data_IF_880550713504
#
_entry.id   IF_880550713504
#
_cell.length_a   1.000
_cell.length_b   1.000
_cell.length_c   1.000
_cell.angle_alpha   90.00
_cell.angle_beta   90.00
_cell.angle_gamma   90.00
#
_symmetry.space_group_name_H-M   'P 1'
#
loop_
_entity.id
_entity.type
_entity.pdbx_description
1 polymer ?
#
# COMPACT_ATOMS: atom_id res chain seq x y z
N UNK A 1 40.66 -43.00 -28.58
CA UNK A 1 39.91 -42.20 -27.39
C UNK A 1 40.48 -40.81 -27.76
N UNK A 2 39.45 -39.96 -27.82
CA UNK A 2 37.91 -39.80 -28.23
C UNK A 2 37.66 -38.33 -28.72
N UNK A 3 37.11 -38.08 -29.99
CA UNK A 3 36.23 -37.91 -30.41
C UNK A 3 35.82 -36.51 -29.57
N UNK A 4 35.24 -35.31 -30.42
CA UNK A 4 33.78 -34.31 -30.63
C UNK A 4 34.64 -33.06 -30.81
N UNK A 5 34.60 -32.39 -32.27
CA UNK A 5 33.29 -32.23 -32.61
C UNK A 5 32.91 -30.89 -32.20
N UNK A 6 32.36 -29.72 -32.53
CA UNK A 6 32.31 -29.13 -33.66
C UNK A 6 32.07 -27.37 -33.29
N UNK A 7 32.68 -26.78 -34.99
CA UNK A 7 31.86 -26.21 -35.66
C UNK A 7 33.20 -25.35 -36.80
N UNK A 8 33.31 -25.31 -37.22
CA UNK A 8 33.65 -24.04 -37.96
C UNK A 8 32.89 -24.34 -39.67
N UNK A 9 32.27 -23.58 -39.42
CA UNK A 9 31.58 -23.22 -40.51
C UNK A 9 31.89 -23.17 -41.85
N UNK A 10 31.79 -23.19 -43.32
CA UNK A 10 32.34 -23.38 -44.30
C UNK A 10 31.73 -21.95 -44.78
N UNK A 11 32.39 -21.19 -44.19
CA UNK A 11 31.97 -19.72 -44.76
C UNK A 11 33.24 -19.59 -45.95
N UNK A 12 32.58 -19.57 -46.93
CA UNK A 12 33.70 -19.26 -48.35
C UNK A 12 33.40 -17.94 -47.91
N UNK A 13 34.67 -16.87 -47.82
CA UNK A 13 34.43 -15.33 -48.17
C UNK A 13 34.32 -15.29 -49.50
N UNK A 14 33.41 -14.46 -49.55
CA UNK A 14 33.15 -13.68 -50.91
C UNK A 14 34.14 -13.52 -52.09
N UNK A 15 35.58 -13.05 -51.40
CA UNK A 15 36.84 -12.36 -52.05
C UNK A 15 37.47 -13.85 -52.83
N UNK A 16 37.07 -14.96 -52.32
CA UNK A 16 37.46 -16.34 -52.95
C UNK A 16 36.38 -17.07 -53.58
N UNK A 17 35.60 -16.73 -54.45
CA UNK A 17 34.54 -17.08 -55.35
C UNK A 17 35.24 -16.32 -56.91
N UNK A 18 36.08 -17.55 -57.60
CA UNK A 18 36.51 -16.84 -59.02
C UNK A 18 36.35 -18.29 -59.67
N UNK A 19 36.07 -18.78 -60.71
CA UNK A 19 35.48 -19.55 -62.00
C UNK A 19 34.01 -20.45 -61.58
N UNK A 20 32.99 -19.99 -61.51
CA UNK A 20 31.69 -20.66 -61.47
C UNK A 20 31.00 -20.09 -63.70
N UNK A 21 31.18 -20.90 -63.88
CA UNK A 21 30.32 -20.32 -65.75
C UNK A 21 29.30 -21.27 -65.31
N UNK A 22 28.42 -19.87 -65.41
CA UNK A 22 26.77 -20.46 -65.36
C UNK A 22 26.46 -20.90 -66.77
N UNK A 23 26.00 -22.14 -67.04
CA UNK A 23 25.60 -22.42 -68.08
C UNK A 23 23.99 -21.94 -68.75
N UNK A 24 24.06 -21.63 -69.92
CA UNK A 24 22.87 -20.65 -70.26
C UNK A 24 23.13 -21.31 -71.38
N UNK A 25 21.40 -21.61 -71.61
CA UNK A 25 20.69 -22.27 -72.68
C UNK A 25 20.96 -21.58 -74.27
N UNK A 26 21.58 -22.19 -75.02
CA UNK A 26 21.58 -21.92 -76.70
C UNK A 26 20.38 -21.21 -77.38
N UNK A 27 20.62 -20.29 -77.71
CA UNK A 27 19.80 -19.16 -78.03
C UNK A 27 19.26 -19.88 -79.78
N UNK A 28 18.29 -20.07 -79.86
CA UNK A 28 17.78 -20.74 -81.34
C UNK A 28 17.02 -19.28 -81.91
N UNK A 29 17.37 -18.55 -82.54
CA UNK A 29 16.69 -17.51 -83.11
C UNK A 29 18.04 -16.87 -84.13
N UNK A 30 17.47 -16.40 -85.18
CA UNK A 30 18.23 -15.75 -86.27
C UNK A 30 19.17 -15.06 -85.64
N UNK A 31 20.13 -14.38 -86.32
CA UNK A 31 21.09 -13.44 -85.90
C UNK A 31 20.66 -11.83 -86.38
N UNK A 32 20.02 -11.07 -85.58
CA UNK A 32 19.86 -9.30 -85.50
C UNK A 32 21.32 -8.80 -86.24
N UNK A 33 21.05 -7.99 -87.73
CA UNK A 33 21.99 -7.13 -87.75
C UNK A 33 22.29 -6.47 -86.76
N UNK A 34 23.85 -6.36 -86.32
CA UNK A 34 24.37 -5.98 -85.46
C UNK A 34 24.63 -3.92 -85.76
N UNK A 35 23.69 -3.24 -84.70
CA UNK A 35 23.91 -1.79 -84.74
C UNK A 35 25.34 -1.18 -84.84
N UNK A 36 25.55 -0.62 -85.55
CA UNK A 36 27.00 0.25 -85.88
C UNK A 36 27.43 1.07 -84.05
N UNK A 37 28.91 0.56 -84.05
CA UNK A 37 29.14 0.88 -82.85
C UNK A 37 28.85 2.27 -82.44
N UNK A 38 28.10 2.69 -81.14
CA UNK A 38 27.99 3.70 -79.73
C UNK A 38 29.18 3.57 -80.00
N UNK A 39 30.00 4.59 -79.31
CA UNK A 39 31.39 4.89 -78.78
C UNK A 39 31.04 3.66 -77.47
N UNK A 40 32.09 3.24 -76.64
CA UNK A 40 32.84 2.77 -75.96
C UNK A 40 32.33 3.93 -74.46
N UNK A 41 32.06 4.08 -74.09
CA UNK A 41 33.07 5.01 -72.94
C UNK A 41 33.62 4.42 -72.64
N UNK A 42 35.05 5.30 -73.31
CA UNK A 42 36.68 5.31 -72.84
C UNK A 42 36.33 4.88 -70.82
N UNK A 43 37.26 4.18 -70.87
CA UNK A 43 36.93 3.94 -69.19
C UNK A 43 37.61 5.13 -68.73
N UNK A 44 36.71 5.99 -67.63
CA UNK A 44 37.31 7.27 -67.34
C UNK A 44 38.94 7.44 -67.15
N UNK A 45 39.91 7.93 -67.74
CA UNK A 45 40.91 8.17 -67.63
C UNK A 45 41.03 8.29 -66.32
N UNK A 46 42.06 7.90 -65.64
CA UNK A 46 42.35 7.88 -64.22
C UNK A 46 42.65 9.20 -64.38
N UNK A 47 42.17 10.27 -64.10
CA UNK A 47 42.57 11.57 -63.98
C UNK A 47 44.04 10.46 -62.48
N UNK A 48 45.23 10.64 -63.32
CA UNK A 48 45.93 10.57 -62.47
C UNK A 48 45.98 12.28 -62.54
N UNK A 49 45.38 12.18 -60.83
CA UNK A 49 45.52 13.50 -59.94
C UNK A 49 46.78 13.58 -60.48
N UNK A 50 47.56 14.90 -60.79
CA UNK A 50 49.29 14.93 -60.61
C UNK A 50 49.46 14.86 -59.17
N UNK A 51 50.65 13.85 -59.06
CA UNK A 51 51.17 14.17 -57.76
C UNK A 51 51.97 15.17 -57.57
N UNK A 52 51.66 16.55 -58.68
CA UNK A 52 51.84 17.84 -58.02
C UNK A 52 50.95 18.65 -57.31
N UNK A 53 51.29 18.59 -55.72
CA UNK A 53 52.02 18.71 -55.43
C UNK A 53 52.03 18.63 -53.71
N UNK A 54 52.46 17.05 -53.42
CA UNK A 54 52.60 16.70 -52.14
C UNK A 54 53.61 17.79 -51.70
N UNK A 55 53.78 19.13 -51.64
CA UNK A 55 54.43 19.63 -50.77
C UNK A 55 54.85 19.07 -49.56
N UNK A 56 55.97 18.60 -48.79
CA UNK A 56 55.97 18.09 -47.40
C UNK A 56 55.93 19.21 -46.73
N UNK A 57 54.96 19.06 -45.74
CA UNK A 57 54.46 20.42 -45.17
C UNK A 57 55.57 21.44 -44.39
N UNK A 58 55.26 22.13 -44.58
CA UNK A 58 56.48 23.02 -44.25
C UNK A 58 56.39 22.74 -42.62
N UNK A 59 57.81 22.60 -41.99
CA UNK A 59 57.62 22.67 -40.69
C UNK A 59 56.56 23.65 -39.79
N UNK A 60 56.55 24.54 -40.07
CA UNK A 60 55.37 26.00 -39.71
C UNK A 60 53.99 24.96 -39.44
N UNK A 61 53.14 24.77 -40.71
CA UNK A 61 52.18 24.21 -40.62
C UNK A 61 52.01 22.64 -39.87
N UNK A 62 53.08 22.14 -39.83
CA UNK A 62 52.97 20.62 -39.12
C UNK A 62 53.29 20.90 -37.59
N UNK A 63 53.38 22.30 -36.95
CA UNK A 63 53.65 23.04 -36.25
C UNK A 63 51.95 23.29 -35.62
N UNK A 64 51.66 24.10 -36.43
CA UNK A 64 50.04 24.64 -36.22
C UNK A 64 48.89 23.67 -36.20
N UNK A 65 48.88 22.72 -36.78
CA UNK A 65 48.08 21.38 -36.54
C UNK A 65 48.00 21.05 -35.30
N UNK A 66 49.62 20.24 -35.09
CA UNK A 66 49.84 19.89 -33.79
C UNK A 66 49.11 20.36 -32.60
N UNK A 67 49.30 21.95 -33.07
CA UNK A 67 49.19 23.10 -31.98
C UNK A 67 47.37 23.09 -31.17
N UNK A 68 46.39 23.06 -32.89
CA UNK A 68 45.82 22.98 -33.20
C UNK A 68 44.69 21.74 -32.50
N UNK A 69 45.00 20.82 -33.02
CA UNK A 69 44.53 19.10 -32.22
C UNK A 69 44.84 18.94 -31.27
N UNK A 70 45.82 19.80 -30.30
CA UNK A 70 46.09 19.78 -29.15
C UNK A 70 45.58 20.62 -28.68
N UNK A 71 44.89 21.67 -28.60
CA UNK A 71 44.30 22.59 -28.22
C UNK A 71 42.69 21.74 -27.79
N UNK A 72 42.02 21.36 -29.15
CA UNK A 72 40.96 20.76 -29.41
C UNK A 72 41.12 19.81 -28.75
N UNK A 73 42.05 18.72 -28.60
CA UNK A 73 42.19 17.64 -28.09
C UNK A 73 41.77 17.90 -26.12
N UNK A 74 42.52 19.28 -25.85
CA UNK A 74 42.41 19.67 -24.36
C UNK A 74 41.06 20.08 -23.93
N UNK A 75 40.46 20.97 -25.21
CA UNK A 75 38.96 21.22 -24.53
C UNK A 75 38.11 20.40 -24.59
N UNK A 76 37.88 19.50 -25.57
CA UNK A 76 36.96 17.97 -26.00
C UNK A 76 37.28 17.60 -24.03
N UNK A 77 38.32 16.92 -23.90
CA UNK A 77 38.97 16.04 -22.61
C UNK A 77 38.29 17.35 -21.71
N UNK A 78 38.57 18.42 -21.29
CA UNK A 78 38.28 19.36 -20.20
C UNK A 78 36.36 19.09 -20.06
N UNK A 79 35.99 19.43 -21.39
CA UNK A 79 34.47 19.46 -21.15
C UNK A 79 33.85 17.86 -20.72
N UNK A 80 34.32 17.26 -21.57
CA UNK A 80 33.93 15.81 -21.16
C UNK A 80 34.03 15.00 -20.01
N UNK A 81 35.40 15.41 -18.97
CA UNK A 81 36.00 15.31 -17.81
C UNK A 81 35.11 15.70 -16.61
N UNK A 82 34.75 17.00 -17.27
CA UNK A 82 33.94 17.63 -16.16
C UNK A 82 32.45 17.46 -16.42
N UNK A 83 31.67 17.33 -17.32
CA UNK A 83 30.60 16.43 -17.54
C UNK A 83 30.23 15.21 -16.15
N UNK A 84 31.01 14.14 -17.07
CA UNK A 84 31.42 12.66 -16.67
C UNK A 84 31.47 13.12 -15.15
N UNK A 85 32.51 13.98 -14.46
CA UNK A 85 32.83 14.10 -12.84
C UNK A 85 31.31 14.77 -12.31
N UNK A 86 30.90 15.91 -13.04
CA UNK A 86 29.70 16.08 -12.34
C UNK A 86 28.44 14.91 -12.37
N UNK A 87 28.08 14.09 -13.25
CA UNK A 87 27.16 13.16 -13.15
C UNK A 87 27.62 12.24 -12.37
N UNK A 88 29.02 11.78 -11.91
CA UNK A 88 29.04 10.73 -10.69
C UNK A 88 29.05 11.42 -9.70
N UNK A 89 29.40 12.73 -9.43
CA UNK A 89 29.19 13.33 -8.17
C UNK A 89 27.49 13.37 -7.62
N UNK A 90 27.05 13.87 -9.30
CA UNK A 90 25.89 13.52 -8.65
C UNK A 90 24.78 12.72 -8.29
N UNK A 91 24.99 10.97 -9.03
CA UNK A 91 24.56 9.94 -8.82
C UNK A 91 25.28 10.05 -7.48
N UNK A 92 26.31 10.00 -7.19
CA UNK A 92 26.66 9.34 -5.85
C UNK A 92 25.96 10.61 -4.62
N UNK A 93 25.78 11.81 -5.04
CA UNK A 93 25.20 12.40 -3.55
C UNK A 93 23.74 12.23 -3.71
N UNK A 94 22.57 11.47 -4.93
CA UNK A 94 21.89 11.40 -5.05
C UNK A 94 21.47 9.75 -4.06
N UNK A 95 22.03 8.75 -4.16
CA UNK A 95 22.66 7.83 -3.34
C UNK A 95 22.77 8.14 -1.86
N UNK A 96 23.46 8.89 -1.51
CA UNK A 96 23.82 9.21 -0.30
C UNK A 96 22.12 9.93 0.37
N UNK A 97 21.74 10.62 -0.20
CA UNK A 97 20.49 11.66 0.18
C UNK A 97 19.33 11.21 0.24
N UNK A 98 19.05 9.77 -1.06
CA UNK A 98 17.60 9.08 -0.64
C UNK A 98 18.23 7.74 0.24
N UNK A 99 19.20 7.85 0.57
CA UNK A 99 19.49 6.76 1.98
C UNK A 99 19.31 7.43 3.07
N UNK A 100 19.74 9.24 3.20
CA UNK A 100 19.75 9.78 4.11
C UNK A 100 17.89 10.35 4.53
N UNK A 101 17.16 10.46 3.58
CA UNK A 101 16.16 10.73 3.29
C UNK A 101 14.76 9.14 3.63
N UNK A 102 15.22 8.17 3.34
CA UNK A 102 14.89 6.38 3.95
C UNK A 102 14.86 6.61 5.49
N UNK A 103 15.97 6.60 5.99
CA UNK A 103 16.24 6.81 7.04
C UNK A 103 15.03 7.69 8.15
N UNK A 104 15.49 9.01 7.70
CA UNK A 104 14.36 10.09 8.42
C UNK A 104 12.99 9.62 8.21
N UNK A 105 12.45 9.15 7.21
CA UNK A 105 10.91 8.50 7.15
C UNK A 105 11.06 7.40 7.92
N UNK A 106 11.44 6.96 7.79
CA UNK A 106 11.66 5.51 8.94
C UNK A 106 11.75 6.22 10.61
N UNK A 107 12.03 6.83 11.02
CA UNK A 107 12.50 7.72 12.04
C UNK A 107 10.80 8.50 12.14
N UNK A 108 10.62 8.92 11.13
CA UNK A 108 9.51 9.41 11.58
C UNK A 108 7.99 8.75 11.67
N UNK A 109 8.34 7.53 11.25
CA UNK A 109 7.38 6.23 11.08
C UNK A 109 7.66 5.90 12.49
N UNK A 110 8.77 5.26 12.91
CA UNK A 110 8.98 5.00 14.27
C UNK A 110 8.36 5.66 15.56
N UNK A 111 8.50 7.17 15.02
CA UNK A 111 7.99 8.27 16.40
C UNK A 111 5.89 8.57 16.10
N UNK A 112 5.82 8.50 15.35
CA UNK A 112 4.32 8.45 14.90
C UNK A 112 3.38 7.22 15.07
N UNK A 113 3.76 5.92 14.84
CA UNK A 113 3.10 4.73 14.67
C UNK A 113 2.89 4.58 16.13
N UNK A 114 3.89 4.74 17.35
CA UNK A 114 3.52 4.51 18.88
C UNK A 114 2.93 5.48 19.42
N UNK A 115 2.38 6.93 18.80
CA UNK A 115 1.42 7.40 19.28
C UNK A 115 0.14 7.73 18.94
N UNK A 116 -0.11 6.57 17.80
CA UNK A 116 -1.89 5.56 17.47
C UNK A 116 -2.08 4.86 18.52
N UNK A 117 -0.81 3.63 18.39
CA UNK A 117 -0.69 2.85 19.13
C UNK A 117 -1.07 3.46 21.17
N UNK A 118 -0.91 4.37 21.48
CA UNK A 118 -0.99 5.29 23.01
C UNK A 118 -1.96 5.60 23.09
N UNK A 119 -2.76 6.17 21.75
CA UNK A 119 -3.99 6.66 21.82
C UNK A 119 -5.13 5.29 22.09
N UNK A 120 -4.63 4.63 21.42
CA UNK A 120 -5.60 3.24 21.58
C UNK A 120 -5.94 2.45 23.17
N UNK A 121 -4.12 2.65 23.65
CA UNK A 121 -3.97 2.29 25.02
C UNK A 121 -4.72 3.15 26.13
N UNK A 122 -4.65 4.43 26.14
CA UNK A 122 -5.10 5.40 26.77
C UNK A 122 -6.76 5.26 26.95
N UNK A 123 -7.27 5.27 25.53
CA UNK A 123 -8.43 4.68 25.71
C UNK A 123 -9.09 4.07 26.48
N UNK A 124 -8.65 2.40 25.96
CA UNK A 124 -9.01 1.23 27.26
C UNK A 124 -8.52 1.11 28.27
N UNK A 125 -7.19 1.57 28.77
CA UNK A 125 -6.92 1.80 30.32
C UNK A 125 -8.05 2.96 30.51
N UNK A 126 -8.80 3.87 30.45
CA UNK A 126 -9.37 5.14 30.60
C UNK A 126 -10.74 4.25 31.14
N UNK A 127 -10.87 3.41 30.07
CA UNK A 127 -12.47 2.83 29.78
C UNK A 127 -12.19 1.73 31.09
N UNK A 128 -11.19 0.82 31.25
CA UNK A 128 -11.23 -0.14 32.33
C UNK A 128 -10.96 0.49 33.91
N UNK A 129 -10.57 1.82 34.05
CA UNK A 129 -10.17 2.54 35.00
C UNK A 129 -11.69 3.11 35.49
N UNK A 130 -12.27 3.37 34.74
CA UNK A 130 -14.21 3.97 34.60
C UNK A 130 -14.58 2.31 35.14
N UNK A 131 -14.55 1.15 34.68
CA UNK A 131 -15.16 -0.19 35.10
C UNK A 131 -14.80 -0.36 36.51
N UNK A 132 -13.54 0.00 36.87
CA UNK A 132 -13.25 -0.28 37.87
C UNK A 132 -13.65 0.66 39.22
N UNK A 133 -13.71 1.76 38.68
CA UNK A 133 -14.40 2.55 40.15
C UNK A 133 -16.23 2.50 39.95
N UNK A 134 -16.52 2.30 38.64
CA UNK A 134 -18.13 1.72 39.06
C UNK A 134 -18.51 0.75 40.10
N UNK A 135 -17.61 -0.71 39.56
CA UNK A 135 -17.94 -1.37 40.25
C UNK A 135 -17.47 -1.50 41.79
N UNK A 136 -16.93 -0.81 41.99
CA UNK A 136 -16.32 -0.01 43.62
C UNK A 136 -17.44 0.38 44.42
N UNK A 137 -17.64 1.48 43.50
CA UNK A 137 -19.40 2.70 43.72
C UNK A 137 -20.36 1.46 43.97
N UNK A 138 -21.02 0.88 43.55
CA UNK A 138 -21.83 -0.32 43.30
C UNK A 138 -21.81 -1.27 44.49
N UNK A 139 -20.32 -1.88 44.54
CA UNK A 139 -20.85 -2.87 45.50
C UNK A 139 -20.62 -2.13 47.29
N UNK A 140 -19.71 -0.90 47.26
CA UNK A 140 -19.77 0.06 48.16
C UNK A 140 -21.09 0.27 48.36
N UNK A 141 -22.21 0.48 47.64
CA UNK A 141 -23.76 0.99 47.72
C UNK A 141 -24.28 -0.13 48.42
N UNK A 142 -24.04 -1.56 47.65
CA UNK A 142 -24.91 -2.53 47.77
C UNK A 142 -24.57 -3.39 48.87
N UNK A 143 -23.25 -2.78 49.03
CA UNK A 143 -23.06 -3.53 51.30
C UNK A 143 -23.62 -2.42 52.20
N UNK A 144 -24.32 -1.42 51.76
CA UNK A 144 -24.80 -0.39 52.54
C UNK A 144 -26.75 -0.61 52.71
N UNK A 145 -26.97 -0.34 51.14
CA UNK A 145 -28.09 -0.57 51.38
C UNK A 145 -28.74 -1.90 49.72
N UNK A 146 -29.63 -3.11 50.27
CA UNK A 146 -29.06 -4.53 49.41
C UNK A 146 -30.94 -3.98 48.74
N UNK A 147 -31.88 -3.25 48.46
CA UNK A 147 -33.06 -2.97 48.64
C UNK A 147 -33.88 -3.77 46.85
N UNK A 148 -32.45 -3.17 46.13
CA UNK A 148 -32.37 -3.87 44.39
C UNK A 148 -32.55 -5.41 44.10
N UNK A 149 -32.52 -6.14 45.44
CA UNK A 149 -32.42 -7.73 45.07
C UNK A 149 -33.32 -8.19 44.66
N UNK A 150 -34.41 -7.79 45.13
CA UNK A 150 -36.17 -7.83 44.75
C UNK A 150 -35.96 -7.78 43.01
N UNK A 151 -35.77 -6.87 42.83
CA UNK A 151 -35.87 -6.55 40.62
C UNK A 151 -35.11 -7.66 40.19
N UNK A 152 -33.52 -7.51 40.65
CA UNK A 152 -32.53 -9.30 40.03
C UNK A 152 -32.80 -10.39 40.38
N UNK A 153 -33.60 -10.88 41.14
CA UNK A 153 -34.50 -12.36 41.81
C UNK A 153 -35.30 -12.08 40.66
N UNK A 154 -36.60 -11.26 40.26
CA UNK A 154 -37.64 -11.03 39.94
C UNK A 154 -37.01 -11.42 38.66
N UNK A 155 -35.60 -10.48 38.12
CA UNK A 155 -35.69 -10.96 36.49
C UNK A 155 -34.52 -12.52 35.81
N UNK A 156 -34.09 -13.10 37.35
CA UNK A 156 -33.37 -14.43 37.30
C UNK A 156 -34.30 -15.04 37.04
N UNK A 157 -35.81 -15.28 37.66
CA UNK A 157 -36.35 -15.67 37.54
C UNK A 157 -37.39 -15.98 36.07
N UNK A 158 -37.53 -14.41 35.44
CA UNK A 158 -38.21 -14.85 33.99
C UNK A 158 -37.26 -15.40 33.42
N UNK A 159 -35.93 -15.80 33.84
CA UNK A 159 -35.33 -15.82 32.26
C UNK A 159 -35.34 -17.70 32.51
N UNK A 160 -35.75 -18.32 33.42
CA UNK A 160 -36.16 -19.52 33.78
C UNK A 160 -37.26 -19.73 32.83
N UNK A 161 -37.36 -21.33 31.88
CA UNK A 161 -38.02 -21.62 31.62
C UNK A 161 -39.05 -22.20 32.34
N UNK A 162 -40.21 -22.13 31.70
CA UNK A 162 -41.53 -22.51 32.64
C UNK A 162 -42.00 -23.98 32.53
N UNK A 163 -41.39 -24.58 34.13
CA UNK A 163 -41.95 -25.81 34.42
C UNK A 163 -40.68 -26.66 35.27
N UNK A 164 -39.89 -25.27 35.72
CA UNK A 164 -38.47 -26.04 36.65
C UNK A 164 -38.96 -26.22 37.96
N UNK A 165 -39.28 -27.64 38.30
CA UNK A 165 -39.11 -28.16 40.12
C UNK A 165 -37.16 -27.46 40.42
N UNK A 166 -37.60 -27.67 41.77
CA UNK A 166 -36.48 -27.88 42.55
C UNK A 166 -35.61 -26.53 42.58
N UNK A 167 -36.15 -25.04 42.60
CA UNK A 167 -35.57 -23.94 42.32
C UNK A 167 -34.76 -23.87 43.68
N UNK A 168 -33.40 -23.66 43.90
CA UNK A 168 -32.80 -23.05 45.17
C UNK A 168 -31.88 -21.62 44.49
N UNK A 169 -32.26 -21.01 45.23
CA UNK A 169 -31.87 -19.69 45.26
C UNK A 169 -30.80 -19.57 46.38
N UNK A 170 -29.03 -19.20 45.76
CA UNK A 170 -28.15 -18.77 46.66
C UNK A 170 -28.39 -17.12 46.98
N UNK A 171 -28.30 -16.61 47.82
CA UNK A 171 -27.66 -14.95 48.45
C UNK A 171 -27.21 -15.00 49.70
N UNK A 172 -26.44 -13.78 49.71
CA UNK A 172 -25.75 -13.12 50.98
C UNK A 172 -26.56 -13.51 52.16
N UNK A 173 -25.99 -13.84 52.90
CA UNK A 173 -26.74 -13.55 54.51
C UNK A 173 -27.57 -12.14 55.08
N UNK A 174 -26.89 -11.17 54.40
CA UNK A 174 -27.36 -10.13 54.75
C UNK A 174 -28.52 -9.87 53.59
N UNK A 175 -28.98 -10.41 53.37
CA UNK A 175 -30.16 -10.29 51.76
C UNK A 175 -31.11 -11.14 52.30
N UNK A 176 -31.13 -12.49 53.20
CA UNK A 176 -31.80 -13.32 53.26
C UNK A 176 -33.21 -12.96 53.86
N UNK A 177 -33.42 -12.17 54.59
CA UNK A 177 -34.00 -11.41 55.44
C UNK A 177 -35.21 -10.97 54.59
N UNK A 178 -34.53 -10.14 53.82
CA UNK A 178 -35.60 -9.27 52.58
C UNK A 178 -35.97 -10.37 51.76
N UNK A 179 -35.51 -11.53 51.17
CA UNK A 179 -35.87 -12.18 50.32
C UNK A 179 -36.72 -12.98 50.68
N UNK A 180 -36.73 -13.64 52.24
CA UNK A 180 -37.35 -14.44 52.92
C UNK A 180 -38.84 -13.94 53.12
N UNK A 181 -38.97 -12.19 53.25
CA UNK A 181 -40.27 -11.74 53.33
C UNK A 181 -40.83 -11.59 51.60
N UNK A 182 -40.04 -11.51 50.96
CA UNK A 182 -40.24 -11.43 48.97
C UNK A 182 -41.16 -12.95 49.03
N UNK A 183 -40.38 -14.21 49.57
CA UNK A 183 -40.98 -15.21 49.14
C UNK A 183 -42.35 -15.36 49.94
N UNK A 184 -42.59 -14.94 51.04
CA UNK A 184 -43.74 -15.61 51.80
C UNK A 184 -44.96 -14.70 51.06
N UNK A 185 -44.26 -13.35 50.67
CA UNK A 185 -45.50 -12.46 50.14
C UNK A 185 -46.06 -12.96 48.70
N UNK A 186 -45.35 -13.71 47.60
CA UNK A 186 -45.60 -14.36 46.61
C UNK A 186 -46.14 -15.98 46.48
N UNK A 187 -45.86 -16.37 47.92
CA UNK A 187 -46.48 -17.81 47.92
C UNK A 187 -45.88 -18.88 46.53
N UNK A 188 -44.38 -18.54 46.87
CA UNK A 188 -44.27 -19.24 46.10
C UNK A 188 -43.34 -21.02 46.81
N UNK A 189 -42.54 -21.92 45.86
CA UNK A 189 -41.69 -22.81 46.83
C UNK A 189 -40.34 -23.05 46.55
N UNK A 190 -39.89 -22.02 46.20
CA UNK A 190 -38.01 -21.94 46.02
C UNK A 190 -37.32 -21.95 47.34
N UNK A 191 -36.79 -22.89 47.12
CA UNK A 191 -35.67 -22.89 48.67
C UNK A 191 -34.73 -22.32 48.46
N UNK A 192 -34.52 -20.96 49.89
CA UNK A 192 -33.00 -20.59 50.10
C UNK A 192 -32.14 -20.51 50.45
N UNK A 193 -30.86 -20.84 49.71
CA UNK A 193 -29.74 -21.20 50.65
C UNK A 193 -29.00 -19.79 51.08
N UNK A 194 -28.07 -19.74 52.17
CA UNK A 194 -27.00 -18.75 52.39
C UNK A 194 -25.87 -19.18 51.74
N UNK A 195 -24.90 -17.93 51.35
CA UNK A 195 -23.99 -18.54 50.61
C UNK A 195 -23.00 -16.90 50.59
N UNK A 196 -21.92 -17.21 51.47
CA UNK A 196 -21.34 -15.95 51.96
C UNK A 196 -20.07 -15.79 50.99
N UNK A 197 -20.04 -16.22 50.03
CA UNK A 197 -19.15 -15.92 48.32
C UNK A 197 -19.75 -15.51 47.67
N UNK A 198 -21.19 -14.81 47.75
CA UNK A 198 -21.83 -14.25 46.98
C UNK A 198 -21.94 -12.59 47.44
N UNK A 199 -21.58 -11.61 47.14
CA UNK A 199 -21.78 -10.34 47.32
C UNK A 199 -23.02 -9.40 47.63
N UNK A 200 -23.67 -8.83 48.67
CA UNK A 200 -24.60 -8.29 49.07
C UNK A 200 -25.41 -7.58 47.63
N UNK A 201 -26.74 -8.03 47.17
CA UNK A 201 -27.27 -7.69 45.85
C UNK A 201 -27.32 -8.01 44.53
N UNK A 202 -26.45 -9.31 45.05
CA UNK A 202 -26.09 -11.04 44.05
C UNK A 202 -27.06 -11.68 44.29
N UNK A 203 -27.22 -12.62 43.48
CA UNK A 203 -28.36 -13.82 43.41
C UNK A 203 -27.75 -14.90 42.69
N UNK A 204 -27.95 -16.10 42.96
CA UNK A 204 -27.12 -17.37 41.90
C UNK A 204 -28.76 -18.20 41.74
N UNK A 205 -29.33 -18.47 40.68
CA UNK A 205 -30.51 -19.38 40.82
C UNK A 205 -29.91 -20.89 40.27
N UNK A 206 -30.27 -22.15 40.65
CA UNK A 206 -29.69 -23.48 40.63
C UNK A 206 -31.06 -23.79 40.49
N UNK A 207 -31.40 -24.56 39.14
CA UNK A 207 -32.48 -25.61 39.15
C UNK A 207 -32.03 -27.22 38.78
N UNK A 208 -32.83 -27.78 38.39
CA UNK A 208 -32.35 -29.30 37.94
C UNK A 208 -31.42 -29.22 36.51
N UNK A 209 -31.99 -28.59 35.90
CA UNK A 209 -31.16 -28.40 34.31
C UNK A 209 -30.47 -26.81 33.95
N UNK A 210 -30.87 -26.12 35.01
CA UNK A 210 -30.27 -24.60 34.84
C UNK A 210 -29.16 -24.26 35.68
N UNK A 211 -28.72 -23.11 35.41
CA UNK A 211 -27.58 -22.55 36.33
C UNK A 211 -27.80 -21.13 36.02
N UNK A 212 -28.21 -20.15 36.62
CA UNK A 212 -28.58 -18.71 36.06
C UNK A 212 -27.55 -18.10 37.51
N UNK A 213 -26.53 -17.09 36.86
CA UNK A 213 -25.71 -16.36 37.51
C UNK A 213 -25.95 -14.84 37.57
N UNK A 214 -26.76 -14.70 38.47
CA UNK A 214 -27.19 -12.91 38.58
C UNK A 214 -26.15 -12.07 39.55
N UNK A 215 -24.97 -12.50 39.72
CA UNK A 215 -23.79 -12.06 40.40
C UNK A 215 -23.68 -10.78 40.09
N UNK A 216 -23.62 -9.86 40.78
CA UNK A 216 -23.25 -8.34 40.64
C UNK A 216 -22.03 -8.28 39.25
N UNK A 217 -21.25 -9.28 39.88
CA UNK A 217 -20.04 -9.19 38.57
C UNK A 217 -20.32 -9.51 37.69
N UNK A 218 -20.76 -10.60 37.12
CA UNK A 218 -21.68 -11.07 35.62
C UNK A 218 -22.54 -9.94 35.07
N UNK A 219 -23.28 -9.25 35.97
CA UNK A 219 -24.02 -8.23 35.77
C UNK A 219 -24.15 -7.16 35.08
N UNK A 220 -22.87 -6.23 35.86
CA UNK A 220 -21.95 -5.08 35.78
C UNK A 220 -21.14 -5.27 34.05
N UNK A 221 -20.43 -6.59 34.23
CA UNK A 221 -19.72 -7.13 32.99
C UNK A 221 -20.18 -7.08 31.58
N UNK A 222 -21.97 -7.82 32.13
CA UNK A 222 -22.72 -7.32 30.34
C UNK A 222 -23.39 -6.32 30.31
N UNK A 223 -23.21 -5.39 31.41
CA UNK A 223 -23.91 -4.24 30.89
C UNK A 223 -22.97 -3.39 30.23
N UNK A 224 -21.46 -3.26 30.72
CA UNK A 224 -20.48 -2.44 30.11
C UNK A 224 -20.23 -3.26 28.93
N UNK A 225 -20.13 -4.66 29.09
CA UNK A 225 -19.81 -5.14 27.39
C UNK A 225 -21.26 -4.59 26.14
N UNK A 226 -22.52 -4.74 26.49
CA UNK A 226 -23.15 -4.02 26.10
C UNK A 226 -23.66 -2.66 25.38
N UNK A 227 -22.74 -2.22 26.63
CA UNK A 227 -22.55 -0.28 26.57
C UNK A 227 -21.20 0.01 25.62
N UNK A 228 -20.42 -0.85 25.69
CA UNK A 228 -19.08 -0.64 24.55
C UNK A 228 -19.59 -1.07 23.10
N UNK A 229 -20.36 -2.35 23.30
CA UNK A 229 -20.79 -2.44 21.75
C UNK A 229 -21.77 -1.60 20.96
N UNK A 230 -22.65 -0.83 21.94
CA UNK A 230 -23.23 0.29 21.31
C UNK A 230 -21.91 1.38 21.21
N UNK A 231 -21.43 1.73 21.70
CA UNK A 231 -20.41 2.89 21.74
C UNK A 231 -19.33 2.67 20.14
N UNK A 232 -18.74 1.12 19.84
CA UNK A 232 -18.54 0.84 18.46
C UNK A 232 -19.29 0.79 17.21
N UNK A 233 -20.70 0.60 17.57
CA UNK A 233 -21.73 0.59 16.35
C UNK A 233 -21.96 1.91 16.12
N UNK A 234 -22.08 3.32 17.02
CA UNK A 234 -22.11 4.80 16.44
C UNK A 234 -20.83 4.91 16.43
N UNK A 235 -19.29 4.56 16.41
CA UNK A 235 -18.03 5.13 15.37
C UNK A 235 -18.43 4.38 14.55
N UNK A 236 -18.83 3.10 14.30
CA UNK A 236 -18.65 2.94 12.91
C UNK A 236 -20.24 2.90 11.92
N UNK A 237 -21.21 3.89 12.86
CA UNK A 237 -22.38 4.41 12.29
C UNK A 237 -22.60 5.93 13.05
N UNK A 238 -21.62 6.64 12.60
CA UNK A 238 -21.76 8.48 13.06
C UNK A 238 -23.29 8.38 12.25
N UNK A 239 -23.60 9.20 13.24
CA UNK A 239 -24.85 10.25 13.32
C UNK A 239 -25.15 11.20 12.24
N UNK A 240 -26.24 11.16 10.94
CA UNK A 240 -26.21 12.09 10.24
C UNK A 240 -25.90 13.53 10.70
N UNK A 241 -24.38 14.05 9.86
CA UNK A 241 -24.04 15.26 10.28
C UNK A 241 -25.41 16.27 10.30
N UNK A 242 -25.63 17.08 11.41
CA UNK A 242 -26.72 17.92 11.70
C UNK A 242 -26.55 19.34 10.83
N UNK A 243 -25.60 19.48 9.84
CA UNK A 243 -25.08 20.45 9.32
C UNK A 243 -24.56 19.85 7.68
N UNK A 244 -25.12 19.90 6.96
CA UNK A 244 -24.72 19.79 5.43
C UNK A 244 -24.40 20.92 4.96
N UNK A 245 -23.02 21.53 5.37
CA UNK A 245 -22.71 22.80 4.56
C UNK A 245 -22.21 22.51 3.50
N UNK A 246 -23.44 23.15 2.59
CA UNK A 246 -23.03 23.05 0.91
C UNK A 246 -22.04 23.97 0.46
N UNK A 247 -20.72 23.89 0.65
CA UNK A 247 -19.82 24.87 0.11
C UNK A 247 -19.69 25.12 -1.37
N UNK A 248 -20.18 26.59 -1.83
CA UNK A 248 -20.34 26.44 -3.35
C UNK A 248 -18.76 26.15 -3.96
N UNK A 249 -18.96 25.35 -5.05
CA UNK A 249 -17.71 24.96 -5.82
C UNK A 249 -17.02 26.17 -6.63
N UNK A 250 -15.95 26.15 -6.73
CA UNK A 250 -15.01 27.19 -7.21
C UNK A 250 -15.26 26.57 -8.39
N UNK A 251 -15.21 27.80 -9.51
CA UNK A 251 -15.64 27.26 -10.33
C UNK A 251 -14.35 26.97 -11.91
N UNK A 252 -14.99 26.04 -11.85
CA UNK A 252 -13.84 24.63 -12.73
C UNK A 252 -13.52 25.82 -13.95
N UNK A 253 -12.19 25.77 -14.39
CA UNK A 253 -11.32 26.61 -15.00
C UNK A 253 -11.97 26.39 -16.79
N UNK A 254 -12.24 26.69 -17.65
CA UNK A 254 -12.70 26.99 -18.95
C UNK A 254 -12.15 26.15 -19.85
N UNK A 255 -12.15 25.37 -20.83
CA UNK A 255 -11.39 24.51 -21.46
C UNK A 255 -10.80 26.00 -22.64
N UNK A 256 -9.58 26.50 -23.45
CA UNK A 256 -8.90 26.91 -23.94
C UNK A 256 -10.22 27.27 -25.55
N UNK A 257 -10.76 27.76 -25.94
CA UNK A 257 -11.32 27.85 -27.09
C UNK A 257 -10.26 27.94 -28.22
N UNK A 258 -10.37 27.50 -29.45
CA UNK A 258 -9.63 26.96 -30.53
C UNK A 258 -9.38 28.31 -31.42
N UNK A 259 -8.29 29.04 -31.90
CA UNK A 259 -8.77 29.63 -33.36
C UNK A 259 -9.21 29.03 -34.04
N UNK A 260 -9.51 29.99 -34.94
CA UNK A 260 -9.86 29.62 -36.50
C UNK A 260 -8.75 30.08 -37.30
N UNK A 261 -8.72 28.88 -38.34
CA UNK A 261 -7.87 29.26 -38.97
C UNK A 261 -8.31 30.49 -40.38
N UNK A 262 -7.22 31.24 -40.78
CA UNK A 262 -7.34 31.69 -41.75
C UNK A 262 -7.28 31.41 -43.05
N UNK A 263 -8.20 31.45 -44.40
CA UNK A 263 -8.42 31.49 -45.62
C UNK A 263 -9.45 31.50 -46.50
N UNK A 264 -9.69 32.80 -47.10
CA UNK A 264 -8.89 32.93 -48.43
C UNK A 264 -9.62 34.23 -49.29
N UNK A 265 -9.52 35.60 -49.91
CA UNK A 265 -10.77 36.37 -50.17
C UNK A 265 -11.16 35.60 -51.83
N UNK A 266 -12.64 36.00 -51.94
CA UNK A 266 -12.99 36.03 -53.23
C UNK A 266 -13.39 37.48 -53.40
N UNK A 267 -13.16 38.37 -54.49
CA UNK A 267 -13.98 39.56 -54.98
C UNK A 267 -14.67 38.85 -56.44
N UNK A 268 -15.03 39.48 -56.90
CA UNK A 268 -15.44 40.84 -56.86
C UNK A 268 -17.06 41.62 -56.77
#
# INVERSE_FOLDING_TARGET
MDKHDDDVTDLIRARDVRGFDTWALPSFDPPKPEPEPEPEPEPPEMEEVPLEEVQPLTLEELESIRQEAYNEGFAIGEKEGFHSATLKVRQEAEVVLTAKVESLEQLMGHLFEPIAEQDTQIEKSLVDLVQHIAKQVIQRELAIDSTQIEHVMRDALKLLPLGVGNVRLYVNPQDFEQVKALRERHEETWRIVEDESLLPGGCRVETDHSRIDASIETRVSQVMAKLFDQLHEQALHPAAPDLSLELPETPKPAPAAEEPLADAPDAP
#
